data_IF_452163808694
#
_entry.id   IF_452163808694
#
_cell.length_a   1.000
_cell.length_b   1.000
_cell.length_c   1.000
_cell.angle_alpha   90.00
_cell.angle_beta   90.00
_cell.angle_gamma   90.00
#
_symmetry.space_group_name_H-M   'P 1'
#
loop_
_entity.id
_entity.type
_entity.pdbx_description
1 polymer ?
#
# COMPACT_ATOMS: atom_id res chain seq x y z
N UNK A 1 -19.13 1.89 0.10
CA UNK A 1 -20.36 3.31 -0.93
C UNK A 1 -21.21 2.55 -1.74
N UNK A 2 -22.14 3.43 -1.51
CA UNK A 2 -23.54 2.60 -2.03
C UNK A 2 -23.51 3.33 -3.56
N UNK A 3 -23.60 2.36 -4.57
CA UNK A 3 -23.40 2.69 -5.91
C UNK A 3 -24.45 3.96 -6.39
N UNK A 4 -23.86 4.28 -7.24
CA UNK A 4 -24.91 5.90 -7.45
C UNK A 4 -26.29 5.29 -8.13
N UNK A 5 -26.26 4.34 -8.91
CA UNK A 5 -27.36 3.86 -9.37
C UNK A 5 -28.18 3.35 -8.44
N UNK A 6 -28.07 2.31 -7.69
CA UNK A 6 -28.46 1.65 -6.79
C UNK A 6 -29.44 3.14 -5.68
N UNK A 7 -28.47 4.02 -5.58
CA UNK A 7 -28.78 5.50 -4.24
C UNK A 7 -30.28 6.26 -4.97
N UNK A 8 -30.06 6.57 -6.40
CA UNK A 8 -31.00 7.00 -6.91
C UNK A 8 -32.26 6.16 -7.38
N UNK A 9 -32.10 4.85 -7.35
CA UNK A 9 -33.25 3.51 -8.03
C UNK A 9 -34.21 3.43 -6.50
N UNK A 10 -33.04 3.50 -5.61
CA UNK A 10 -33.61 3.46 -3.93
C UNK A 10 -34.16 4.35 -3.06
N UNK A 11 -34.06 5.78 -3.92
CA UNK A 11 -33.92 6.98 -2.63
C UNK A 11 -34.78 6.77 -1.17
N UNK A 12 -35.81 6.57 -1.32
CA UNK A 12 -36.71 6.34 0.08
C UNK A 12 -35.94 5.64 0.71
N UNK A 13 -35.21 4.40 0.43
CA UNK A 13 -34.62 3.32 1.65
C UNK A 13 -33.28 4.06 2.16
N UNK A 14 -32.63 4.59 0.77
CA UNK A 14 -31.71 5.05 1.54
C UNK A 14 -31.79 6.47 2.36
N UNK A 15 -32.58 7.60 2.24
CA UNK A 15 -32.48 7.86 2.81
C UNK A 15 -33.42 7.96 4.33
N UNK A 16 -34.20 6.86 4.27
CA UNK A 16 -34.41 6.54 5.63
C UNK A 16 -33.56 5.77 6.45
N UNK A 17 -32.57 5.18 6.05
CA UNK A 17 -31.51 4.53 6.02
C UNK A 17 -30.75 5.75 6.84
N UNK A 18 -30.64 6.38 6.02
CA UNK A 18 -29.40 7.95 6.88
C UNK A 18 -30.43 8.60 8.33
N UNK A 19 -31.53 8.42 7.96
CA UNK A 19 -32.27 8.85 9.14
C UNK A 19 -32.07 8.05 10.17
N UNK A 20 -32.23 6.31 9.96
CA UNK A 20 -31.63 5.61 10.80
C UNK A 20 -30.47 5.24 12.08
N UNK A 21 -29.86 5.63 10.97
CA UNK A 21 -28.33 6.44 11.10
C UNK A 21 -27.73 7.37 12.59
N UNK A 22 -28.65 8.51 11.91
CA UNK A 22 -28.79 10.01 12.79
C UNK A 22 -27.53 10.64 11.41
N UNK A 23 -27.23 10.48 10.32
CA UNK A 23 -26.58 10.82 9.50
C UNK A 23 -27.22 12.24 8.39
N UNK A 24 -26.60 13.06 8.31
CA UNK A 24 -27.58 14.29 7.48
C UNK A 24 -26.64 13.59 6.05
N UNK A 25 -27.85 13.65 5.04
CA UNK A 25 -27.45 13.10 4.15
C UNK A 25 -29.13 13.71 2.85
N UNK A 26 -28.20 14.42 1.70
CA UNK A 26 -29.70 14.95 1.02
C UNK A 26 -29.75 14.38 -0.10
N UNK A 27 -30.30 12.89 -0.09
CA UNK A 27 -30.44 12.11 -1.28
C UNK A 27 -30.89 12.74 -2.15
N UNK A 28 -32.23 13.91 -2.16
CA UNK A 28 -33.13 14.29 -2.79
C UNK A 28 -31.64 15.82 -4.47
N UNK A 29 -31.19 16.12 -2.97
CA UNK A 29 -30.09 16.74 -4.45
C UNK A 29 -28.86 15.75 -5.00
N UNK A 30 -28.87 14.53 -4.51
CA UNK A 30 -27.66 13.47 -5.18
C UNK A 30 -29.10 13.11 -6.63
N UNK A 31 -30.16 12.87 -6.40
CA UNK A 31 -30.59 12.34 -7.79
C UNK A 31 -31.21 13.77 -8.84
N UNK A 32 -31.07 14.82 -8.04
CA UNK A 32 -31.33 15.87 -8.57
C UNK A 32 -29.91 16.06 -9.87
N UNK A 33 -28.72 16.46 -8.74
CA UNK A 33 -27.64 16.41 -9.78
C UNK A 33 -27.16 15.42 -10.42
N UNK A 34 -27.58 14.12 -10.40
CA UNK A 34 -27.22 12.78 -11.40
C UNK A 34 -27.97 13.35 -12.94
N UNK A 35 -29.33 13.48 -12.64
CA UNK A 35 -30.29 13.80 -13.83
C UNK A 35 -29.80 15.57 -14.46
N UNK A 36 -29.36 16.46 -13.62
CA UNK A 36 -27.95 17.47 -14.70
C UNK A 36 -27.03 17.32 -14.86
N UNK A 37 -26.49 16.16 -14.38
CA UNK A 37 -25.04 15.72 -15.46
C UNK A 37 -25.00 14.52 -16.44
N UNK A 38 -26.77 14.64 -16.53
CA UNK A 38 -26.78 13.49 -17.57
C UNK A 38 -27.18 14.59 -19.03
N UNK A 39 -28.34 15.07 -18.50
CA UNK A 39 -28.57 15.70 -19.72
C UNK A 39 -27.22 17.60 -20.03
N UNK A 40 -26.28 17.97 -19.21
CA UNK A 40 -25.15 18.11 -19.34
C UNK A 40 -23.88 17.55 -20.41
N UNK A 41 -24.08 16.27 -19.82
CA UNK A 41 -23.00 15.29 -20.65
C UNK A 41 -24.05 15.06 -22.30
N UNK A 42 -25.24 14.41 -22.66
CA UNK A 42 -25.89 14.78 -23.61
C UNK A 42 -25.97 16.00 -23.99
N UNK A 43 -25.81 17.11 -23.48
CA UNK A 43 -25.61 18.55 -24.33
C UNK A 43 -24.14 18.19 -24.76
N UNK A 44 -23.30 18.35 -24.12
CA UNK A 44 -21.55 18.45 -24.49
C UNK A 44 -21.62 17.20 -25.54
N UNK A 45 -22.22 16.03 -25.78
CA UNK A 45 -21.95 15.09 -26.79
C UNK A 45 -22.46 15.42 -27.75
N UNK A 46 -23.83 16.62 -28.35
CA UNK A 46 -24.20 17.30 -29.23
C UNK A 46 -23.68 18.07 -30.11
N UNK A 47 -23.33 18.88 -29.16
CA UNK A 47 -21.99 19.89 -29.30
C UNK A 47 -21.15 19.54 -30.01
N UNK A 48 -20.49 18.90 -29.26
CA UNK A 48 -18.86 17.96 -29.97
C UNK A 48 -19.49 17.32 -31.74
N UNK A 49 -20.51 16.59 -31.43
CA UNK A 49 -20.89 16.05 -33.07
C UNK A 49 -20.74 17.19 -34.01
N UNK A 50 -21.84 17.95 -33.68
CA UNK A 50 -21.74 19.19 -34.26
C UNK A 50 -20.34 19.88 -34.59
N UNK A 51 -19.52 20.02 -33.97
CA UNK A 51 -18.33 20.78 -33.64
C UNK A 51 -17.63 19.57 -34.61
N UNK A 52 -17.86 18.34 -34.85
CA UNK A 52 -16.89 17.04 -36.00
C UNK A 52 -17.83 17.81 -37.29
N UNK A 53 -18.74 17.65 -37.36
CA UNK A 53 -19.64 17.98 -38.81
C UNK A 53 -19.37 19.00 -39.33
N UNK A 54 -19.19 20.12 -38.83
CA UNK A 54 -18.65 21.68 -38.97
C UNK A 54 -17.28 21.58 -39.66
N UNK A 55 -16.39 20.92 -38.50
CA UNK A 55 -14.99 20.54 -39.45
C UNK A 55 -14.54 19.70 -40.07
N UNK A 56 -15.76 18.98 -40.76
CA UNK A 56 -15.55 18.11 -41.60
C UNK A 56 -15.89 18.57 -42.91
N UNK A 57 -16.76 19.79 -43.06
CA UNK A 57 -17.27 20.69 -44.37
C UNK A 57 -16.16 21.82 -44.05
N UNK A 58 -15.43 22.75 -43.70
CA UNK A 58 -14.37 23.44 -43.85
C UNK A 58 -13.42 22.76 -45.13
N UNK A 59 -12.78 21.91 -45.20
CA UNK A 59 -12.08 21.35 -46.66
C UNK A 59 -12.87 21.14 -47.63
N UNK A 60 -14.08 21.05 -47.59
CA UNK A 60 -14.83 20.63 -48.52
C UNK A 60 -15.51 22.16 -49.29
N UNK A 61 -15.57 23.53 -48.57
CA UNK A 61 -15.63 24.04 -49.44
C UNK A 61 -15.04 25.00 -49.88
N UNK A 62 -15.61 25.22 -51.30
CA UNK A 62 -14.71 26.34 -52.00
C UNK A 62 -15.22 27.66 -52.08
N UNK A 63 -16.05 28.23 -51.85
CA UNK A 63 -17.06 29.48 -51.48
C UNK A 63 -16.43 30.22 -50.17
N UNK A 64 -15.50 31.19 -50.12
CA UNK A 64 -14.22 31.44 -49.59
C UNK A 64 -15.60 32.26 -48.35
N UNK A 65 -16.61 32.85 -48.98
CA UNK A 65 -17.25 33.62 -47.72
C UNK A 65 -18.12 32.76 -46.52
N UNK A 66 -18.54 31.43 -47.20
CA UNK A 66 -19.37 30.41 -46.38
C UNK A 66 -18.05 29.73 -45.97
N UNK A 67 -16.75 29.47 -46.73
CA UNK A 67 -15.75 28.64 -45.65
C UNK A 67 -15.36 29.81 -44.41
N UNK A 68 -15.36 30.92 -44.32
CA UNK A 68 -14.87 31.72 -43.47
C UNK A 68 -16.27 31.92 -41.98
N UNK A 69 -17.62 31.60 -42.70
CA UNK A 69 -19.01 31.37 -41.48
C UNK A 69 -18.55 30.32 -41.05
N UNK A 70 -18.17 28.95 -41.72
CA UNK A 70 -18.02 27.60 -41.59
C UNK A 70 -16.93 27.56 -40.15
N UNK A 71 -15.71 28.49 -40.18
CA UNK A 71 -14.60 28.91 -39.32
C UNK A 71 -15.22 29.57 -38.56
N UNK A 72 -16.21 30.41 -38.18
CA UNK A 72 -16.85 31.55 -37.01
C UNK A 72 -17.53 30.17 -36.47
N UNK A 73 -18.52 29.73 -36.60
CA UNK A 73 -19.07 28.53 -36.50
C UNK A 73 -18.23 27.71 -35.64
N UNK A 74 -17.24 27.19 -35.91
CA UNK A 74 -16.52 25.74 -35.56
C UNK A 74 -15.68 26.61 -34.20
N UNK A 75 -15.59 27.96 -34.18
CA UNK A 75 -15.07 28.50 -33.05
C UNK A 75 -15.79 29.00 -31.99
N UNK A 76 -17.20 29.25 -32.29
CA UNK A 76 -18.32 29.51 -31.41
C UNK A 76 -18.72 27.93 -30.91
N UNK A 77 -18.21 27.18 -31.74
CA UNK A 77 -18.74 25.86 -30.88
C UNK A 77 -17.58 24.71 -30.24
N UNK A 78 -16.39 25.30 -30.21
CA UNK A 78 -15.13 25.03 -29.53
C UNK A 78 -15.80 25.75 -28.06
N UNK A 79 -15.92 27.12 -28.28
CA UNK A 79 -16.48 27.84 -26.15
C UNK A 79 -17.14 27.09 -25.98
N UNK A 80 -18.57 26.94 -27.00
CA UNK A 80 -19.70 26.34 -26.50
C UNK A 80 -19.39 24.58 -25.68
N UNK A 81 -18.31 23.94 -26.35
CA UNK A 81 -18.04 22.84 -25.78
C UNK A 81 -16.91 22.58 -24.50
N UNK A 82 -15.79 23.38 -24.74
CA UNK A 82 -15.32 23.98 -22.84
C UNK A 82 -16.03 24.27 -22.38
N UNK A 83 -17.16 25.26 -22.00
CA UNK A 83 -18.16 25.98 -21.16
C UNK A 83 -19.29 24.35 -20.87
N UNK A 84 -19.59 23.47 -21.66
CA UNK A 84 -20.09 22.00 -21.08
C UNK A 84 -19.25 21.50 -20.45
N UNK A 85 -18.42 20.93 -20.94
CA UNK A 85 -17.10 20.61 -20.33
C UNK A 85 -16.95 20.53 -18.42
N UNK A 86 -16.78 21.67 -18.67
CA UNK A 86 -16.61 22.59 -17.19
C UNK A 86 -17.74 23.04 -16.19
N UNK A 87 -18.80 22.45 -16.83
CA UNK A 87 -20.54 22.58 -16.04
C UNK A 87 -19.99 21.11 -15.56
N UNK A 88 -19.68 20.09 -16.30
CA UNK A 88 -20.11 18.89 -15.96
C UNK A 88 -19.18 18.66 -15.13
N UNK A 89 -17.63 19.23 -15.23
CA UNK A 89 -16.77 19.23 -14.37
C UNK A 89 -17.44 19.65 -12.90
N UNK A 90 -18.22 20.58 -12.82
CA UNK A 90 -18.61 21.14 -11.41
C UNK A 90 -19.85 20.26 -11.10
N UNK A 91 -20.64 19.66 -11.64
CA UNK A 91 -22.01 19.47 -11.69
C UNK A 91 -21.35 17.70 -10.68
N UNK A 92 -19.75 17.17 -11.11
CA UNK A 92 -19.27 15.84 -10.92
C UNK A 92 -18.96 16.06 -9.74
N UNK A 93 -18.29 17.48 -8.92
CA UNK A 93 -17.68 17.91 -7.67
C UNK A 93 -18.88 17.73 -7.04
N UNK A 94 -20.01 18.40 -7.37
CA UNK A 94 -20.40 18.81 -5.81
C UNK A 94 -21.56 17.28 -5.89
N UNK A 95 -21.49 16.33 -6.69
CA UNK A 95 -22.35 15.48 -6.64
C UNK A 95 -21.37 14.36 -6.18
N UNK A 96 -20.14 14.54 -5.70
CA UNK A 96 -19.22 13.54 -5.21
C UNK A 96 -19.11 14.47 -3.76
N UNK A 97 -19.47 15.05 -3.73
CA UNK A 97 -19.33 15.99 -1.98
C UNK A 97 -20.89 15.54 -1.24
N UNK A 98 -21.68 15.56 -2.08
CA UNK A 98 -23.24 14.84 -1.23
C UNK A 98 -23.10 13.45 -1.29
N UNK A 99 -22.39 12.75 -2.41
CA UNK A 99 -22.17 10.97 -2.03
C UNK A 99 -21.28 10.43 -0.66
N UNK A 100 -20.24 11.50 -0.44
CA UNK A 100 -19.36 11.12 0.42
C UNK A 100 -19.94 11.26 1.66
N UNK A 101 -21.33 11.76 1.50
CA UNK A 101 -21.95 12.03 2.96
C UNK A 101 -23.08 10.48 2.99
N UNK A 102 -23.03 9.76 1.76
CA UNK A 102 -24.28 8.59 2.27
C UNK A 102 -23.44 7.58 2.53
N UNK A 103 -24.10 6.63 3.59
CA UNK A 103 -23.37 5.51 4.21
C UNK A 103 -23.79 4.40 3.97
N UNK A 104 -23.38 3.39 3.78
CA UNK A 104 -23.73 1.96 3.45
C UNK A 104 -25.12 1.72 4.62
N UNK A 105 -25.83 0.85 3.59
CA UNK A 105 -27.04 0.17 4.01
C UNK A 105 -27.09 -0.36 6.01
N UNK A 106 -27.56 0.07 6.58
CA UNK A 106 -27.71 -0.70 7.42
C UNK A 106 -28.02 -2.63 7.66
N UNK A 107 -28.11 -3.78 8.34
CA UNK A 107 -28.85 -4.54 7.95
C UNK A 107 -30.59 -4.41 8.49
N UNK A 108 -31.32 -4.87 8.15
CA UNK A 108 -32.76 -4.81 8.38
C UNK A 108 -32.88 -5.05 9.89
N UNK A 109 -32.03 -6.15 10.46
CA UNK A 109 -32.15 -6.61 11.39
C UNK A 109 -31.39 -5.75 12.82
N UNK A 110 -30.63 -4.70 12.39
CA UNK A 110 -30.11 -3.69 13.38
C UNK A 110 -31.08 -2.88 14.26
N UNK A 111 -30.73 -2.95 15.54
CA UNK A 111 -31.64 -1.93 16.13
C UNK A 111 -31.87 -0.47 15.95
N UNK A 112 -32.51 0.30 15.47
CA UNK A 112 -32.40 1.37 15.49
C UNK A 112 -32.26 2.32 16.83
N UNK A 113 -31.38 3.02 17.35
CA UNK A 113 -30.88 3.53 18.41
C UNK A 113 -30.36 5.42 17.96
N UNK A 114 -30.34 6.00 18.94
CA UNK A 114 -29.73 7.32 18.65
C UNK A 114 -28.59 7.27 19.46
N UNK A 115 -28.63 6.85 20.96
CA UNK A 115 -27.48 6.10 21.50
C UNK A 115 -27.39 4.80 22.31
N UNK A 116 -26.33 4.75 22.70
CA UNK A 116 -25.96 3.38 23.61
C UNK A 116 -26.87 3.11 24.62
N UNK A 117 -27.74 4.13 24.82
CA UNK A 117 -28.74 3.96 26.21
C UNK A 117 -30.30 3.18 25.49
N UNK A 118 -30.22 3.31 24.00
CA UNK A 118 -31.36 2.32 23.08
C UNK A 118 -31.23 1.40 22.93
N UNK A 119 -29.67 0.85 23.32
CA UNK A 119 -29.39 -0.45 22.63
C UNK A 119 -30.35 -2.02 23.44
N UNK A 120 -30.34 -2.32 22.84
CA UNK A 120 -31.26 -3.69 23.22
C UNK A 120 -30.57 -4.90 23.06
N UNK A 121 -30.53 -5.82 24.95
CA UNK A 121 -30.07 -7.26 24.62
C UNK A 121 -30.94 -7.89 23.80
N UNK A 122 -30.21 -8.74 22.88
CA UNK A 122 -31.16 -9.49 22.37
C UNK A 122 -30.75 -10.77 22.96
N UNK A 123 -29.55 -11.18 23.06
CA UNK A 123 -29.48 -12.51 23.99
C UNK A 123 -28.07 -12.35 24.60
N UNK A 124 -28.74 -13.44 25.82
CA UNK A 124 -27.22 -12.96 26.97
C UNK A 124 -26.88 -14.85 26.95
N UNK A 125 -25.50 -15.28 26.79
CA UNK A 125 -24.92 -16.18 27.00
C UNK A 125 -24.37 -16.49 28.63
N UNK A 126 -24.28 -17.37 29.35
CA UNK A 126 -23.54 -17.43 30.35
C UNK A 126 -23.91 -17.12 31.65
N UNK A 127 -23.00 -17.00 32.51
CA UNK A 127 -22.96 -16.56 33.86
C UNK A 127 -22.32 -15.08 33.82
N UNK A 128 -23.04 -14.04 34.13
CA UNK A 128 -22.17 -13.00 34.47
C UNK A 128 -21.56 -13.06 35.72
N UNK A 129 -19.95 -12.55 35.43
CA UNK A 129 -18.61 -12.89 36.47
C UNK A 129 -19.19 -12.43 37.80
N UNK A 130 -19.11 -12.60 39.00
CA UNK A 130 -19.28 -11.83 39.95
C UNK A 130 -17.76 -12.18 40.65
N UNK A 131 -16.87 -10.48 40.69
CA UNK A 131 -15.93 -9.91 41.23
C UNK A 131 -15.89 -9.53 43.31
N UNK A 132 -15.09 -9.73 43.52
CA UNK A 132 -15.14 -9.14 44.84
C UNK A 132 -14.06 -8.25 45.08
N UNK A 133 -14.03 -7.77 43.75
CA UNK A 133 -13.16 -6.46 43.33
C UNK A 133 -13.57 -5.71 42.23
N UNK A 134 -13.15 -4.30 42.18
CA UNK A 134 -13.57 -3.49 41.13
C UNK A 134 -13.13 -4.23 40.05
N UNK A 135 -13.54 -4.74 38.53
CA UNK A 135 -13.06 -5.08 37.35
C UNK A 135 -12.49 -4.24 36.90
N UNK A 136 -11.40 -3.69 36.58
CA UNK A 136 -10.82 -2.58 35.45
C UNK A 136 -11.31 -3.37 34.08
N UNK A 137 -11.99 -1.84 33.24
CA UNK A 137 -12.25 -2.65 31.80
C UNK A 137 -10.89 -2.84 30.76
N UNK A 138 -10.72 -3.21 29.45
CA UNK A 138 -9.75 -3.63 28.64
C UNK A 138 -8.73 -2.75 28.79
N UNK A 139 -9.38 -1.70 28.47
CA UNK A 139 -7.83 -0.28 28.31
C UNK A 139 -7.03 -0.50 29.35
N UNK A 140 -8.07 -0.01 30.32
CA UNK A 140 -7.46 -0.01 32.00
C UNK A 140 -6.31 -1.38 32.30
N UNK A 141 -6.79 -2.27 31.77
CA UNK A 141 -5.51 -3.39 31.71
C UNK A 141 -4.60 -3.51 31.25
N UNK A 142 -5.28 -3.23 29.86
CA UNK A 142 -3.69 -2.89 28.88
C UNK A 142 -2.88 -1.63 29.38
N UNK A 143 -3.36 -0.79 29.81
CA UNK A 143 -2.78 0.45 30.35
C UNK A 143 -1.76 0.07 31.67
N UNK A 144 -2.56 -0.35 32.47
CA UNK A 144 -1.85 -1.16 33.82
C UNK A 144 -0.95 -1.92 33.65
N UNK A 145 -0.45 -2.92 32.42
CA UNK A 145 0.14 -3.91 31.64
C UNK A 145 1.21 -3.04 30.91
N UNK A 146 1.17 -1.83 30.41
CA UNK A 146 1.40 -1.51 29.36
C UNK A 146 1.45 -2.44 27.73
N UNK A 147 0.65 -2.16 27.29
CA UNK A 147 0.29 -3.23 26.55
C UNK A 147 -0.37 -2.48 25.28
N UNK A 148 -0.27 -1.45 25.54
CA UNK A 148 -1.14 0.00 24.48
C UNK A 148 -0.26 1.11 24.50
N UNK A 149 -0.21 2.06 23.40
CA UNK A 149 0.11 3.30 23.28
C UNK A 149 -1.22 4.02 22.56
N UNK A 150 -2.05 4.53 23.68
CA UNK A 150 -3.16 5.48 23.48
C UNK A 150 -2.68 6.80 23.17
N UNK A 151 -1.94 7.32 23.45
CA UNK A 151 -0.78 8.61 23.81
C UNK A 151 -1.10 8.49 21.88
N UNK A 152 0.08 7.81 21.23
CA UNK A 152 0.45 7.81 19.61
C UNK A 152 -1.01 7.03 19.17
N UNK A 153 -1.38 6.28 19.37
CA UNK A 153 -2.68 6.12 18.60
C UNK A 153 -3.45 7.07 18.31
N UNK A 154 -4.18 7.90 19.48
CA UNK A 154 -4.73 9.11 19.59
C UNK A 154 -4.58 10.06 18.57
N UNK A 155 -3.30 10.31 18.98
CA UNK A 155 -2.79 11.10 17.63
C UNK A 155 -2.50 11.11 16.31
N UNK A 156 -2.45 10.09 16.10
CA UNK A 156 -2.44 9.18 14.67
C UNK A 156 -3.34 8.90 13.93
N UNK A 157 -4.16 8.06 14.67
CA UNK A 157 -5.43 7.44 13.95
C UNK A 157 -7.13 8.05 14.54
N UNK A 158 -6.70 8.89 15.74
CA UNK A 158 -8.01 10.22 16.16
C UNK A 158 -8.71 9.54 17.91
N UNK A 159 -9.19 10.38 18.06
CA UNK A 159 -9.58 9.67 19.51
C UNK A 159 -10.25 8.39 19.19
N UNK A 160 -9.82 7.45 20.23
CA UNK A 160 -10.21 5.68 20.48
C UNK A 160 -9.62 5.04 19.84
N UNK A 161 -8.76 5.53 19.83
CA UNK A 161 -7.58 4.36 18.65
C UNK A 161 -6.32 4.51 19.74
N UNK A 162 -6.04 2.77 19.71
CA UNK A 162 -4.61 2.90 20.18
C UNK A 162 -3.50 1.78 19.54
N UNK A 163 -2.27 1.93 19.98
CA UNK A 163 -1.42 0.69 18.92
C UNK A 163 -0.82 -0.33 20.19
N UNK A 164 -1.08 -1.60 19.64
CA UNK A 164 -0.98 -2.74 20.76
C UNK A 164 1.01 -2.49 20.93
N UNK A 165 1.06 -2.90 22.05
CA UNK A 165 3.26 -2.39 22.37
C UNK A 165 3.16 -4.28 23.20
N UNK A 166 4.57 -3.96 23.12
CA UNK A 166 4.56 -5.36 24.56
C UNK A 166 3.92 -6.72 23.63
N UNK A 167 3.59 -7.73 25.16
CA UNK A 167 3.37 -8.79 25.11
C UNK A 167 1.57 -8.76 24.58
N UNK A 168 1.51 -7.66 24.35
CA UNK A 168 -0.19 -7.51 23.23
C UNK A 168 0.30 -7.49 22.18
N UNK A 169 1.53 -6.65 21.60
CA UNK A 169 1.70 -7.18 20.24
C UNK A 169 1.95 -8.80 19.84
N UNK A 170 2.47 -9.72 20.37
CA UNK A 170 2.97 -10.65 20.75
C UNK A 170 1.44 -11.12 20.53
N UNK A 171 1.07 -11.44 21.16
CA UNK A 171 -0.43 -12.01 21.38
C UNK A 171 -1.28 -11.24 20.09
N UNK A 172 -1.01 -10.89 19.59
CA UNK A 172 -1.71 -10.19 18.31
C UNK A 172 -1.05 -11.21 16.79
N UNK A 173 -0.24 -10.88 17.11
CA UNK A 173 1.01 -12.12 15.79
C UNK A 173 0.62 -13.59 16.51
N UNK A 174 0.66 -14.06 18.13
CA UNK A 174 0.10 -15.42 18.26
C UNK A 174 -1.44 -15.47 17.39
N UNK A 175 -2.35 -14.61 17.60
CA UNK A 175 -3.54 -14.26 17.13
C UNK A 175 -3.93 -14.68 15.91
N UNK A 176 -3.04 -13.70 14.99
CA UNK A 176 -3.03 -13.75 13.37
C UNK A 176 -1.90 -15.24 13.26
N UNK A 177 -1.25 -15.81 13.98
CA UNK A 177 -0.97 -17.08 13.62
C UNK A 177 -1.56 -18.05 13.16
N UNK A 178 -2.44 -17.87 14.53
CA UNK A 178 -3.83 -18.84 15.22
C UNK A 178 -4.85 -19.20 13.75
N UNK A 179 -5.57 -17.29 13.64
CA UNK A 179 -5.99 -17.07 12.61
C UNK A 179 -5.83 -18.13 10.89
N UNK A 180 -4.24 -17.65 10.68
CA UNK A 180 -4.02 -18.85 10.07
C UNK A 180 -3.79 -20.11 9.41
N UNK A 181 -3.56 -20.51 11.31
CA UNK A 181 -4.02 -22.04 11.24
C UNK A 181 -5.40 -22.42 10.99
N UNK A 182 -5.87 -21.85 10.94
CA UNK A 182 -7.89 -21.60 10.84
C UNK A 182 -8.19 -21.29 9.91
N UNK A 183 -7.62 -20.60 9.02
CA UNK A 183 -7.37 -20.32 7.51
C UNK A 183 -7.08 -21.24 6.46
N UNK A 184 -6.06 -21.93 6.96
CA UNK A 184 -5.02 -22.55 6.07
C UNK A 184 -5.69 -23.71 6.64
N UNK A 185 -6.17 -24.19 5.91
CA UNK A 185 -7.09 -25.84 5.58
C UNK A 185 -6.93 -26.97 4.69
N UNK A 186 -7.00 -27.77 4.41
CA UNK A 186 -7.05 -29.35 3.50
C UNK A 186 -7.18 -28.22 1.95
N UNK A 187 -8.14 -27.47 2.04
CA UNK A 187 -7.76 -26.69 0.45
C UNK A 187 -7.22 -25.50 -0.08
N UNK A 188 -6.36 -25.44 1.08
CA UNK A 188 -5.52 -24.31 0.84
C UNK A 188 -4.26 -24.53 0.42
N UNK A 189 -3.98 -24.00 -1.05
CA UNK A 189 -3.03 -24.65 -2.26
C UNK A 189 -1.91 -23.71 -1.81
N UNK A 190 -1.54 -22.70 -1.13
CA UNK A 190 -0.15 -22.31 -0.91
C UNK A 190 -0.01 -20.67 0.33
N UNK A 191 0.87 -20.63 1.05
CA UNK A 191 1.55 -19.39 1.77
C UNK A 191 2.52 -18.91 0.62
N UNK A 192 2.22 -17.43 0.76
CA UNK A 192 2.82 -16.65 -0.26
C UNK A 192 3.56 -14.94 0.48
N UNK A 193 4.70 -14.89 0.71
CA UNK A 193 4.91 -13.70 1.49
C UNK A 193 6.13 -13.30 0.87
N UNK A 194 6.56 -12.19 1.27
CA UNK A 194 7.71 -11.80 1.15
C UNK A 194 9.19 -12.17 2.54
N UNK A 195 10.04 -12.49 2.13
CA UNK A 195 11.00 -13.08 3.76
C UNK A 195 11.49 -11.49 4.74
N UNK A 196 11.35 -10.25 3.65
CA UNK A 196 11.71 -9.25 4.65
C UNK A 196 10.70 -8.12 3.79
N UNK A 197 9.49 -7.86 4.36
CA UNK A 197 8.40 -6.83 3.49
C UNK A 197 9.21 -5.60 3.18
N UNK A 198 9.51 -5.30 2.04
CA UNK A 198 10.42 -4.10 1.51
C UNK A 198 9.63 -2.86 1.41
N UNK A 199 8.46 -3.01 0.89
CA UNK A 199 7.38 -1.68 1.00
C UNK A 199 6.67 -1.50 2.32
N UNK A 200 6.41 -2.21 2.86
CA UNK A 200 5.74 -2.71 4.10
C UNK A 200 6.92 -1.66 5.57
N UNK A 201 7.92 -1.34 4.73
CA UNK A 201 8.51 -0.28 5.74
C UNK A 201 10.07 -1.07 6.29
N UNK A 202 10.38 -1.82 5.35
CA UNK A 202 11.77 -3.15 6.20
C UNK A 202 11.21 -4.36 6.96
N UNK A 203 10.00 -4.81 7.27
CA UNK A 203 9.57 -5.31 8.46
C UNK A 203 10.13 -6.86 8.25
N UNK A 204 11.36 -6.72 9.06
CA UNK A 204 12.01 -8.00 9.17
C UNK A 204 10.96 -9.07 10.49
N UNK A 205 10.96 -10.27 9.39
CA UNK A 205 9.87 -11.63 10.28
C UNK A 205 11.28 -11.69 11.73
N UNK A 206 9.71 -11.59 13.27
CA UNK A 206 10.04 -11.79 14.29
C UNK A 206 11.07 -14.07 14.07
N UNK A 207 12.06 -13.68 14.86
CA UNK A 207 12.92 -15.38 15.60
C UNK A 207 11.30 -16.16 14.92
N UNK A 208 10.82 -17.35 14.03
CA UNK A 208 10.51 -18.61 14.57
C UNK A 208 9.30 -17.97 13.76
N UNK A 209 8.88 -17.04 13.01
CA UNK A 209 7.96 -16.60 12.15
C UNK A 209 7.34 -17.52 10.63
N UNK A 210 9.00 -17.03 10.04
CA UNK A 210 9.13 -17.99 8.84
C UNK A 210 8.95 -19.50 8.87
N UNK A 211 9.70 -20.00 9.95
CA UNK A 211 9.91 -21.62 10.40
C UNK A 211 8.52 -22.19 10.59
N UNK A 212 7.97 -21.54 11.54
CA UNK A 212 6.07 -21.69 11.87
C UNK A 212 5.69 -21.99 10.32
N UNK A 213 5.48 -20.59 9.78
CA UNK A 213 4.68 -20.85 8.27
C UNK A 213 5.73 -22.65 7.36
N UNK A 214 6.49 -22.09 7.54
CA UNK A 214 7.23 -23.93 6.89
C UNK A 214 6.63 -24.66 6.62
N UNK A 215 6.86 -25.10 8.75
CA UNK A 215 5.76 -26.29 9.03
C UNK A 215 4.73 -26.31 8.78
N UNK A 216 3.52 -25.43 8.93
CA UNK A 216 2.41 -25.21 8.72
C UNK A 216 1.81 -25.66 6.99
N UNK A 217 3.02 -24.94 6.00
CA UNK A 217 2.61 -25.41 4.72
C UNK A 217 2.95 -27.07 5.20
N UNK A 218 3.87 -27.72 5.42
CA UNK A 218 4.36 -28.61 5.42
C UNK A 218 3.03 -29.73 5.52
N UNK A 219 2.65 -29.43 7.42
CA UNK A 219 1.37 -30.29 7.94
C UNK A 219 0.13 -30.13 7.10
N UNK A 220 -0.04 -28.78 5.93
CA UNK A 220 -1.04 -28.98 5.40
C UNK A 220 -0.89 -29.40 4.34
N UNK A 221 -0.62 -29.94 3.28
CA UNK A 221 0.64 -29.94 2.24
C UNK A 221 0.23 -28.70 1.49
N UNK A 222 0.12 -27.53 1.91
CA UNK A 222 0.29 -26.14 1.19
C UNK A 222 1.41 -25.74 0.33
N UNK A 223 1.57 -24.95 -0.32
CA UNK A 223 3.26 -25.10 -0.85
C UNK A 223 3.58 -22.83 -0.34
N UNK A 224 4.78 -23.15 0.14
CA UNK A 224 5.50 -22.32 0.96
C UNK A 224 5.63 -21.32 -0.19
N UNK A 225 5.22 -20.25 -0.45
CA UNK A 225 6.21 -19.30 -1.68
C UNK A 225 7.05 -18.01 -1.09
N UNK A 226 8.25 -17.73 -1.69
CA UNK A 226 8.72 -16.62 -1.37
C UNK A 226 8.82 -15.48 -2.19
N UNK A 227 8.15 -14.39 -1.90
CA UNK A 227 8.79 -13.35 -2.96
C UNK A 227 9.82 -12.44 -2.60
N UNK A 228 10.83 -13.00 -3.40
CA UNK A 228 12.15 -12.39 -3.47
C UNK A 228 12.14 -11.41 -4.50
N UNK A 229 11.33 -11.05 -4.93
CA UNK A 229 12.05 -9.56 -5.92
C UNK A 229 13.11 -8.71 -5.74
N UNK A 230 12.53 -8.50 -4.29
CA UNK A 230 13.62 -7.54 -3.54
C UNK A 230 14.66 -8.15 -2.35
N UNK A 231 14.74 -9.46 -1.92
CA UNK A 231 15.29 -9.65 -0.99
C UNK A 231 16.41 -10.99 -1.48
N UNK A 232 16.22 -11.37 -2.68
CA UNK A 232 17.47 -12.06 -3.67
C UNK A 232 18.40 -11.19 -4.14
N UNK A 233 19.32 -12.02 -4.75
CA UNK A 233 20.65 -11.40 -5.41
C UNK A 233 21.52 -10.83 -4.55
N UNK A 234 21.95 -10.92 -3.29
CA UNK A 234 22.42 -10.51 -2.37
C UNK A 234 22.26 -9.55 -1.47
N UNK A 235 20.69 -9.10 -1.50
CA UNK A 235 20.25 -7.78 -1.20
C UNK A 235 20.46 -7.87 0.19
N UNK A 236 20.41 -9.26 1.18
CA UNK A 236 20.49 -9.27 2.61
C UNK A 236 21.94 -10.09 3.23
N UNK A 237 22.88 -9.40 2.22
CA UNK A 237 23.84 -10.75 2.14
C UNK A 237 24.73 -11.98 2.37
N UNK A 238 23.01 -12.51 1.24
CA UNK A 238 23.04 -13.77 1.37
C UNK A 238 22.81 -14.32 -0.66
N UNK A 239 22.60 -14.64 -0.78
CA UNK A 239 22.23 -15.43 -2.35
C UNK A 239 20.77 -14.99 -2.39
N UNK A 240 20.02 -15.16 -1.69
CA UNK A 240 18.36 -15.53 -1.79
C UNK A 240 18.21 -14.90 -0.15
N UNK A 241 17.06 -14.15 0.21
CA UNK A 241 16.70 -14.00 1.18
C UNK A 241 16.13 -14.71 1.92
N UNK A 242 15.69 -16.23 1.68
CA UNK A 242 15.67 -17.65 2.48
C UNK A 242 16.47 -18.20 3.23
N UNK A 243 17.72 -17.86 2.54
CA UNK A 243 19.07 -18.60 3.30
C UNK A 243 19.40 -17.63 4.17
N UNK A 244 19.17 -16.44 4.53
CA UNK A 244 19.29 -14.98 5.62
C UNK A 244 18.43 -16.13 6.60
N UNK A 245 17.68 -16.43 6.53
CA UNK A 245 16.63 -17.12 7.68
C UNK A 245 16.47 -18.79 7.80
N UNK A 246 17.56 -18.95 6.95
CA UNK A 246 17.47 -20.90 6.85
C UNK A 246 15.90 -21.85 6.56
N UNK A 247 15.45 -20.70 6.06
CA UNK A 247 13.54 -21.50 5.34
C UNK A 247 13.40 -21.97 3.95
N UNK A 248 13.77 -22.96 3.57
CA UNK A 248 13.76 -22.91 2.37
C UNK A 248 12.04 -22.98 1.72
N UNK A 249 12.04 -22.09 1.00
CA UNK A 249 10.54 -22.36 0.30
C UNK A 249 10.15 -23.71 -0.68
N UNK A 250 8.89 -23.94 -1.52
CA UNK A 250 8.75 -24.88 -2.38
C UNK A 250 8.74 -23.75 -3.77
N UNK A 251 9.00 -22.83 -3.87
CA UNK A 251 8.85 -22.15 -4.81
C UNK A 251 9.43 -20.56 -4.43
N UNK A 252 10.05 -19.80 -5.27
CA UNK A 252 10.50 -18.68 -5.27
C UNK A 252 10.52 -17.74 -6.32
N UNK A 253 10.16 -16.52 -5.88
CA UNK A 253 9.86 -15.19 -7.54
C UNK A 253 10.72 -14.10 -7.19
N UNK A 254 11.53 -14.21 -8.09
CA UNK A 254 12.39 -12.86 -8.73
C UNK A 254 12.61 -11.82 -9.77
N UNK A 255 12.99 -10.93 -9.86
CA UNK A 255 13.40 -9.99 -10.27
C UNK A 255 13.93 -8.80 -9.86
N UNK A 256 13.64 -7.63 -10.24
CA UNK A 256 15.01 -6.16 -10.30
C UNK A 256 16.26 -6.96 -9.59
N UNK A 257 17.11 -6.94 -8.89
CA UNK A 257 18.28 -7.26 -9.00
C UNK A 257 19.02 -8.59 -9.80
N UNK A 258 17.94 -9.19 -10.34
CA UNK A 258 18.13 -10.57 -11.38
C UNK A 258 18.87 -10.16 -12.43
N UNK A 259 18.67 -9.04 -12.79
CA UNK A 259 19.13 -8.75 -14.59
C UNK A 259 19.70 -7.11 -14.50
N UNK A 260 20.42 -7.01 -13.42
CA UNK A 260 20.89 -5.69 -13.44
C UNK A 260 20.46 -4.32 -14.00
N UNK A 261 19.21 -4.48 -13.94
CA UNK A 261 18.43 -3.44 -14.09
C UNK A 261 17.22 -3.55 -15.92
N UNK A 262 17.73 -4.83 -16.10
CA UNK A 262 16.83 -5.29 -17.59
C UNK A 262 15.93 -5.99 -17.16
N UNK A 263 14.49 -5.86 -17.32
CA UNK A 263 13.13 -6.68 -17.26
C UNK A 263 13.71 -7.82 -17.38
N UNK A 264 13.69 -8.39 -16.33
CA UNK A 264 13.50 -10.00 -16.22
C UNK A 264 12.79 -10.16 -14.47
N UNK A 265 11.85 -11.34 -14.53
CA UNK A 265 11.50 -12.15 -13.35
C UNK A 265 11.72 -13.67 -13.83
N UNK A 266 11.44 -14.36 -12.89
CA UNK A 266 12.20 -15.41 -12.52
C UNK A 266 11.15 -16.60 -11.31
N UNK A 267 10.75 -17.66 -11.74
CA UNK A 267 10.26 -18.37 -10.92
C UNK A 267 11.23 -19.75 -10.62
N UNK A 268 11.69 -19.76 -9.49
CA UNK A 268 12.27 -21.04 -8.67
C UNK A 268 11.54 -21.80 -8.06
N UNK A 269 11.59 -23.32 -8.58
CA UNK A 269 10.56 -24.34 -8.05
C UNK A 269 11.53 -25.61 -7.39
N UNK A 270 10.83 -26.06 -6.69
CA UNK A 270 11.18 -27.91 -6.63
C UNK A 270 11.37 -28.53 -7.47
N UNK A 271 11.66 -29.33 -8.22
CA UNK A 271 12.14 -30.42 -9.06
C UNK A 271 10.55 -31.20 -9.34
N UNK A 272 10.59 -31.60 -7.72
CA UNK A 272 9.03 -32.17 -7.62
C UNK A 272 7.72 -31.54 -8.21
N UNK A 273 7.50 -30.05 -8.04
CA UNK A 273 6.58 -29.25 -8.82
C UNK A 273 6.83 -29.48 -10.31
N UNK A 274 7.93 -29.52 -10.91
CA UNK A 274 7.92 -29.40 -12.43
C UNK A 274 7.21 -30.21 -13.09
N UNK A 275 6.62 -31.53 -12.87
CA UNK A 275 5.87 -32.20 -13.72
C UNK A 275 4.44 -31.76 -13.88
N UNK A 276 3.76 -30.26 -13.04
CA UNK A 276 2.49 -29.96 -12.71
C UNK A 276 2.60 -28.59 -13.62
N UNK A 277 3.94 -28.45 -13.98
CA UNK A 277 3.93 -26.92 -15.56
C UNK A 277 4.38 -27.48 -16.75
N UNK A 278 2.95 -27.84 -17.59
CA UNK A 278 3.19 -28.65 -18.92
C UNK A 278 3.52 -27.58 -19.81
N UNK A 279 4.04 -27.83 -21.11
CA UNK A 279 3.91 -26.97 -22.37
C UNK A 279 2.54 -26.84 -22.81
N UNK A 280 2.59 -25.47 -22.64
CA UNK A 280 1.17 -24.77 -23.13
C UNK A 280 0.26 -24.25 -21.68
N UNK A 281 0.71 -24.71 -20.87
CA UNK A 281 0.38 -24.07 -19.32
C UNK A 281 0.62 -22.33 -19.07
N UNK A 282 1.54 -22.08 -19.28
CA UNK A 282 2.39 -20.69 -18.94
C UNK A 282 2.96 -20.06 -20.37
N UNK A 283 3.08 -19.07 -20.90
CA UNK A 283 3.95 -18.44 -21.80
C UNK A 283 4.07 -16.72 -21.27
N UNK A 284 5.14 -16.84 -22.09
CA UNK A 284 5.84 -14.95 -22.44
C UNK A 284 6.31 -15.03 -23.01
N UNK A 285 6.36 -13.77 -24.20
CA UNK A 285 6.59 -13.52 -25.50
C UNK A 285 8.43 -13.41 -25.29
N UNK A 286 8.75 -12.73 -24.50
CA UNK A 286 9.63 -11.64 -24.32
C UNK A 286 10.31 -12.68 -22.71
N UNK A 287 9.42 -13.70 -22.15
CA UNK A 287 10.19 -14.83 -21.11
C UNK A 287 11.60 -15.24 -22.05
N UNK A 288 12.49 -15.74 -21.09
CA UNK A 288 13.58 -16.37 -21.16
C UNK A 288 14.30 -15.96 -22.49
N UNK A 289 14.53 -14.61 -22.87
CA UNK A 289 14.43 -13.59 -24.29
C UNK A 289 16.53 -13.82 -23.44
N UNK A 290 16.98 -13.98 -25.20
CA UNK A 290 18.69 -14.35 -25.01
C UNK A 290 19.67 -12.86 -23.91
N UNK A 291 18.68 -11.72 -24.24
CA UNK A 291 19.39 -10.37 -23.60
C UNK A 291 19.43 -10.57 -22.06
N UNK A 292 18.02 -10.76 -21.63
CA UNK A 292 18.09 -11.02 -20.63
C UNK A 292 18.94 -11.68 -19.57
N UNK A 293 18.57 -13.33 -20.56
CA UNK A 293 19.37 -13.77 -19.62
C UNK A 293 21.08 -14.00 -19.81
N UNK A 294 21.66 -12.80 -20.93
CA UNK A 294 23.09 -12.46 -20.89
C UNK A 294 23.52 -11.83 -19.49
N UNK A 295 22.44 -10.29 -19.50
CA UNK A 295 22.48 -9.43 -18.28
C UNK A 295 22.36 -10.18 -16.67
N UNK A 296 21.25 -11.21 -16.92
CA UNK A 296 21.38 -12.36 -15.56
C UNK A 296 22.82 -12.70 -15.05
N UNK A 297 23.54 -13.56 -15.85
CA UNK A 297 24.57 -14.22 -15.97
C UNK A 297 26.21 -12.96 -15.81
N UNK A 298 26.21 -11.88 -16.38
CA UNK A 298 26.86 -10.87 -15.89
C UNK A 298 26.33 -10.18 -14.60
N UNK A 299 25.21 -10.30 -14.11
CA UNK A 299 25.38 -9.76 -12.82
C UNK A 299 25.47 -10.96 -11.84
N UNK A 300 25.22 -11.95 -11.91
CA UNK A 300 25.66 -13.25 -10.83
C UNK A 300 27.12 -13.25 -11.12
N UNK A 301 27.68 -13.01 -12.53
CA UNK A 301 29.59 -13.15 -12.40
C UNK A 301 30.26 -11.95 -11.84
N UNK A 302 29.32 -10.70 -11.57
CA UNK A 302 30.10 -9.60 -11.01
C UNK A 302 30.02 -9.92 -9.45
N UNK A 303 28.52 -10.37 -8.70
CA UNK A 303 28.59 -10.24 -7.62
C UNK A 303 29.61 -11.40 -7.04
N UNK A 304 29.67 -12.22 -7.79
CA UNK A 304 30.99 -13.29 -7.03
C UNK A 304 32.15 -12.32 -7.75
N UNK A 305 32.13 -11.95 -8.18
CA UNK A 305 34.00 -11.36 -9.01
C UNK A 305 34.52 -10.09 -8.04
N UNK A 306 33.33 -9.45 -7.22
CA UNK A 306 33.63 -8.13 -6.97
C UNK A 306 33.62 -8.65 -5.49
N UNK A 307 33.47 -9.83 -5.01
CA UNK A 307 32.65 -10.42 -3.51
C UNK A 307 31.72 -9.15 -3.33
N UNK A 308 30.64 -9.06 -3.68
CA UNK A 308 29.60 -8.03 -3.21
C UNK A 308 28.83 -8.47 -2.07
N UNK A 309 28.84 -9.53 -1.72
CA UNK A 309 27.81 -10.26 -0.50
C UNK A 309 29.12 -9.86 0.79
N UNK A 310 29.86 -9.50 0.65
CA UNK A 310 31.11 -9.43 1.79
C UNK A 310 30.79 -7.98 1.74
N UNK A 311 30.52 -7.59 0.60
CA UNK A 311 30.59 -5.98 1.11
C UNK A 311 29.25 -5.78 1.48
N UNK A 312 28.15 -6.44 1.16
CA UNK A 312 26.92 -5.65 1.88
C UNK A 312 26.92 -6.53 3.42
N UNK A 313 27.32 -7.18 3.72
CA UNK A 313 27.33 -7.38 5.65
C UNK A 313 28.74 -6.32 6.09
N UNK A 314 29.78 -5.52 5.22
CA UNK A 314 30.68 -4.27 5.76
C UNK A 314 29.69 -3.72 6.06
N UNK A 315 28.61 -2.81 4.63
CA UNK A 315 28.19 -1.77 4.73
C UNK A 315 26.86 -1.84 5.41
N UNK A 316 26.41 -2.68 5.44
CA UNK A 316 25.07 -2.64 6.50
C UNK A 316 25.70 -2.66 7.51
N UNK A 317 26.41 -3.08 8.20
CA UNK A 317 27.31 -2.19 9.79
C UNK A 317 27.51 -1.33 9.87
N UNK A 318 28.62 -0.71 8.96
CA UNK A 318 28.28 0.91 9.21
C UNK A 318 26.99 1.63 9.07
N UNK A 319 26.38 1.33 7.99
CA UNK A 319 24.58 2.06 8.55
C UNK A 319 23.76 1.91 9.66
N UNK A 320 24.26 0.73 10.09
CA UNK A 320 23.80 0.24 11.92
C UNK A 320 24.77 1.30 12.57
N UNK A 321 26.14 0.93 12.76
CA UNK A 321 26.30 2.28 13.21
C UNK A 321 25.76 3.45 13.28
N UNK A 322 26.07 4.39 11.78
CA UNK A 322 25.38 5.92 12.19
C UNK A 322 24.37 5.19 12.83
N UNK A 323 23.41 4.64 12.18
CA UNK A 323 21.73 5.25 12.47
C UNK A 323 21.36 4.78 14.08
N UNK A 324 21.95 3.52 14.28
CA UNK A 324 21.78 3.72 16.10
C UNK A 324 22.65 5.05 16.69
N UNK A 325 23.25 5.20 16.33
CA UNK A 325 24.01 6.71 17.06
C UNK A 325 23.29 8.01 17.06
N UNK A 326 22.66 8.02 15.73
CA UNK A 326 21.92 8.92 15.66
C UNK A 326 20.46 9.21 16.38
N UNK A 327 20.22 7.62 16.13
CA UNK A 327 18.75 7.66 17.07
C UNK A 327 19.04 7.76 19.10
N UNK A 328 20.26 7.57 19.11
CA UNK A 328 20.36 7.77 20.33
C UNK A 328 20.60 9.27 20.70
N UNK A 329 21.18 10.18 19.83
CA UNK A 329 21.08 11.40 19.49
C UNK A 329 19.56 12.41 19.28
N UNK A 330 18.92 12.02 18.45
CA UNK A 330 17.47 12.39 17.87
C UNK A 330 16.78 11.31 18.36
N UNK A 331 15.39 11.74 19.25
CA UNK A 331 14.12 11.49 19.92
C UNK A 331 12.75 11.37 18.89
N UNK A 332 13.26 11.57 17.84
CA UNK A 332 12.30 11.69 16.35
C UNK A 332 12.51 10.12 15.77
N UNK A 333 13.63 9.54 16.04
CA UNK A 333 13.47 8.27 15.16
C UNK A 333 12.82 7.35 16.49
N UNK A 334 12.11 6.40 15.37
CA UNK A 334 11.01 5.41 16.52
C UNK A 334 11.92 4.03 16.55
N UNK A 335 12.49 3.44 15.25
CA UNK A 335 13.05 2.06 15.51
C UNK A 335 13.76 1.93 14.31
N UNK A 336 15.07 1.57 14.20
CA UNK A 336 16.27 1.18 13.06
C UNK A 336 15.95 -0.52 12.77
N UNK A 337 15.27 -0.59 11.32
CA UNK A 337 15.33 -1.94 11.06
C UNK A 337 16.54 -2.21 9.96
N UNK A 338 17.43 -3.03 10.08
CA UNK A 338 18.75 -3.18 9.23
C UNK A 338 19.02 -4.90 8.85
N UNK A 339 18.56 -5.14 7.66
CA UNK A 339 19.02 -6.49 7.19
C UNK A 339 20.01 -6.50 5.46
N UNK A 340 21.10 -6.26 5.55
CA UNK A 340 22.12 -6.28 4.64
C UNK A 340 21.79 -4.65 4.25
N UNK A 341 21.31 -4.74 2.80
CA UNK A 341 21.35 -3.17 2.25
C UNK A 341 20.31 -3.02 2.00
N UNK A 342 19.11 -3.29 3.02
CA UNK A 342 17.59 -2.71 3.62
C UNK A 342 17.33 -2.69 5.09
N UNK A 343 17.69 -1.22 4.15
CA UNK A 343 17.74 -0.24 5.73
C UNK A 343 16.15 0.63 5.85
N UNK A 344 15.85 0.58 6.97
CA UNK A 344 14.48 1.64 7.20
C UNK A 344 14.49 2.00 8.96
N UNK A 345 14.87 3.57 8.82
CA UNK A 345 15.00 4.26 9.67
C UNK A 345 13.68 4.93 9.61
N UNK A 346 12.52 4.69 10.87
CA UNK A 346 11.31 4.60 11.70
C UNK A 346 11.22 6.13 12.05
N UNK A 347 10.78 7.03 11.64
CA UNK A 347 10.01 8.43 12.24
C UNK A 347 8.90 8.48 13.18
N UNK A 348 9.33 8.77 14.36
CA UNK A 348 7.85 9.72 14.90
C UNK A 348 7.18 11.03 14.57
N UNK A 349 8.03 11.51 12.93
CA UNK A 349 7.10 12.24 12.05
C UNK A 349 6.84 12.24 11.04
N UNK A 350 6.06 12.56 9.97
CA UNK A 350 6.30 12.17 8.59
C UNK A 350 7.72 12.36 7.90
N UNK A 351 8.17 11.36 7.23
CA UNK A 351 9.41 11.58 6.50
C UNK A 351 9.57 12.10 5.43
N UNK A 352 8.42 11.77 5.03
CA UNK A 352 8.49 12.76 2.94
C UNK A 352 9.38 14.02 2.70
N UNK A 353 9.15 14.94 3.77
CA UNK A 353 9.93 16.48 3.72
C UNK A 353 11.46 15.75 3.37
N UNK A 354 11.71 14.55 4.09
CA UNK A 354 13.78 14.69 4.13
C UNK A 354 13.67 14.02 3.24
N UNK A 355 13.08 13.39 2.07
CA UNK A 355 13.16 12.93 0.83
C UNK A 355 13.44 14.06 -0.41
N UNK A 356 12.69 15.25 0.08
CA UNK A 356 13.15 16.67 -1.07
C UNK A 356 14.40 17.24 -0.16
N UNK A 357 14.51 16.92 0.68
CA UNK A 357 15.64 17.70 0.94
C UNK A 357 16.85 16.82 0.96
N UNK A 358 16.72 15.86 0.85
CA UNK A 358 18.25 14.88 0.26
C UNK A 358 18.56 15.08 -1.13
N UNK A 359 17.49 15.16 -1.75
CA UNK A 359 17.65 15.21 -3.39
C UNK A 359 17.80 16.71 -3.45
N UNK A 360 17.64 17.86 -2.79
CA UNK A 360 18.60 18.72 -2.83
C UNK A 360 19.44 19.13 -3.03
N UNK A 361 20.44 17.78 -2.01
CA UNK A 361 21.70 17.23 -1.32
C UNK A 361 22.91 16.55 -2.42
N UNK A 362 22.16 16.24 -3.20
CA UNK A 362 22.43 14.73 -4.13
C UNK A 362 22.20 13.57 -3.90
N UNK A 363 20.95 13.32 -2.64
CA UNK A 363 21.03 12.00 -2.08
C UNK A 363 19.71 11.38 -2.05
N UNK A 364 19.73 10.46 -2.91
CA UNK A 364 18.02 9.88 -3.42
C UNK A 364 17.84 8.82 -2.55
N UNK A 365 17.08 9.26 -1.99
CA UNK A 365 16.14 7.93 -0.69
C UNK A 365 14.62 8.19 -0.91
N UNK A 366 14.06 7.11 -0.63
CA UNK A 366 12.56 6.81 -0.69
C UNK A 366 12.16 6.92 0.84
N UNK A 367 10.61 7.36 0.99
CA UNK A 367 10.15 6.76 2.46
C UNK A 367 8.86 6.64 1.79
N UNK A 368 8.34 5.10 2.97
CA UNK A 368 7.06 4.41 2.85
C UNK A 368 6.44 4.73 4.37
N UNK A 369 5.30 4.65 3.83
CA UNK A 369 4.11 4.43 5.27
C UNK A 369 3.86 5.45 5.88
N UNK A 370 4.49 6.71 5.18
CA UNK A 370 4.48 8.46 5.51
C UNK A 370 5.43 9.15 6.37
N UNK A 371 6.27 7.69 7.31
CA UNK A 371 7.46 7.56 8.36
C UNK A 371 8.65 6.70 8.05
N UNK A 372 8.52 6.08 7.34
CA UNK A 372 9.81 5.25 7.30
C UNK A 372 10.70 5.72 5.78
N UNK A 373 12.02 6.67 6.34
CA UNK A 373 13.15 6.38 5.20
C UNK A 373 13.79 4.71 4.68
N UNK A 374 13.32 4.75 3.96
CA UNK A 374 13.78 3.72 3.18
C UNK A 374 14.91 3.41 2.42
N UNK A 375 15.84 2.77 2.34
CA UNK A 375 17.50 3.29 2.00
C UNK A 375 17.55 1.87 1.40
N UNK A 376 17.57 1.51 -0.23
CA UNK A 376 18.33 0.24 -1.26
C UNK A 376 18.93 0.41 -1.82
N UNK A 377 21.01 0.75 -1.00
CA UNK A 377 21.71 0.89 -1.88
C UNK A 377 21.98 -0.09 -2.96
N UNK A 378 22.83 0.00 -4.07
CA UNK A 378 23.94 -0.63 -5.00
C UNK A 378 24.62 -1.43 -4.25
N UNK A 379 24.77 -2.40 -3.96
CA UNK A 379 25.53 -3.78 -3.50
C UNK A 379 26.77 -3.10 -3.64
N UNK A 380 27.49 -2.73 -4.61
CA UNK A 380 28.92 -2.03 -5.08
C UNK A 380 29.00 -0.80 -4.12
N UNK A 381 28.13 -0.38 -3.49
CA UNK A 381 28.15 1.36 -3.04
C UNK A 381 29.94 0.99 -1.97
N UNK A 382 30.38 2.20 -2.36
CA UNK A 382 31.83 2.57 -1.13
C UNK A 382 31.66 2.81 0.22
N UNK A 383 32.13 2.73 1.01
CA UNK A 383 31.90 3.16 2.17
C UNK A 383 32.27 4.56 2.34
N UNK A 384 33.03 5.34 1.68
CA UNK A 384 32.93 6.57 1.58
C UNK A 384 31.40 7.41 1.15
N UNK A 385 30.90 6.54 0.14
CA UNK A 385 29.32 6.83 -0.45
C UNK A 385 28.24 6.96 0.52
N UNK A 386 28.56 5.92 1.17
CA UNK A 386 27.48 5.16 2.63
C UNK A 386 27.59 6.25 3.56
N UNK A 387 28.91 6.94 4.00
CA UNK A 387 29.19 8.10 4.75
C UNK A 387 29.04 9.22 4.41
N UNK A 388 29.08 9.64 3.66
CA UNK A 388 28.74 11.19 2.93
C UNK A 388 27.25 11.02 2.46
N UNK A 389 26.34 9.77 2.34
CA UNK A 389 25.00 9.72 2.53
C UNK A 389 24.27 9.63 3.69
N UNK A 390 24.49 9.35 4.06
CA UNK A 390 24.33 9.03 5.82
C UNK A 390 24.34 10.29 6.86
N UNK A 391 25.68 10.86 5.93
CA UNK A 391 26.27 12.78 6.90
C UNK A 391 24.76 13.58 6.48
N UNK A 392 24.49 13.43 5.08
CA UNK A 392 23.49 14.46 4.68
C UNK A 392 22.34 13.92 5.22
N UNK A 393 21.63 12.66 5.43
CA UNK A 393 20.35 11.62 5.95
C UNK A 393 20.21 12.41 7.33
N UNK A 394 21.23 12.30 7.54
CA UNK A 394 21.53 12.86 9.24
C UNK A 394 21.51 14.17 10.28
N UNK A 395 22.35 15.42 9.36
CA UNK A 395 22.08 16.82 8.74
C UNK A 395 20.38 17.25 8.75
N UNK A 396 19.68 16.46 7.48
CA UNK A 396 18.23 16.51 7.46
C UNK A 396 17.27 16.13 8.32
N UNK A 397 17.46 15.13 8.87
CA UNK A 397 16.76 14.48 10.00
C UNK A 397 16.92 15.49 11.50
N UNK A 398 18.32 15.99 11.26
CA UNK A 398 18.31 17.05 12.68
C UNK A 398 17.90 17.97 12.67
N UNK A 399 17.53 18.79 11.25
CA UNK A 399 16.79 19.84 11.08
C UNK A 399 15.48 19.73 11.27
N UNK A 400 14.70 18.86 10.90
CA UNK A 400 13.17 18.05 11.01
C UNK A 400 13.04 18.12 12.32
N UNK A 401 14.16 17.80 13.33
CA UNK A 401 14.03 17.09 14.75
C UNK A 401 14.15 18.56 15.49
N UNK A 402 14.58 19.75 14.91
CA UNK A 402 14.18 21.34 15.63
C UNK A 402 13.12 21.78 15.03
N UNK A 403 12.43 21.20 13.72
CA UNK A 403 11.33 21.92 13.51
C UNK A 403 10.18 21.25 14.12
N UNK A 404 9.76 20.14 14.47
CA UNK A 404 9.01 19.13 15.21
C UNK A 404 9.03 19.82 16.47
#
# INVERSE_FOLDING_TARGET
MLDLQYICDNADLVSENCRNRGVQANIPRIVELRQKRGEAIAQGDNLRHEQKDIAGQIPKEKDTGKKQALVAKGKELKEQVAASEENVRQLEQELRQELLQVPNLTHPDAPIGKDDTESKTVKTWGDIPKFDFQPLDHVALMEKHNLVDLEAGSRVAGHGFYYLKNEAALLELALIQYAVSKLVDDQTAAIMLEPVQGEGGINIPAPGFLEGLRKLADERGALLIFDEVQTCMGRLGTWFGYQSFNVQPDIMTMAKGVAGGVACGVIVAKESLAPDLRPGMHASTFGGNPLAMAAGIATVETIEQDNLLENVGKMSERYRQYFEKLASELSVIKEIRIRGMMVGVDLKITGTPAVGECMKRGVLINCTHDTVIRLLPALNITADQVDEGCAVIGEVLRNMAKSA
#
